data_IF_979045336586
#
_entry.id   IF_979045336586
#
_cell.length_a   1.000
_cell.length_b   1.000
_cell.length_c   1.000
_cell.angle_alpha   90.00
_cell.angle_beta   90.00
_cell.angle_gamma   90.00
#
_symmetry.space_group_name_H-M   'P 1'
#
loop_
_entity.id
_entity.type
_entity.pdbx_description
1 polymer ?
#
# COMPACT_ATOMS: atom_id res chain seq x y z
N UNK A 1 15.41 5.66 -33.50
CA UNK A 1 15.93 6.06 -31.88
C UNK A 1 14.60 7.24 -31.44
N UNK A 2 13.91 6.78 -30.43
CA UNK A 2 13.04 7.99 -30.03
C UNK A 2 13.27 8.38 -28.44
N UNK A 3 13.88 9.37 -28.29
CA UNK A 3 14.03 9.62 -26.85
C UNK A 3 12.52 9.99 -26.62
N UNK A 4 12.08 9.12 -25.63
CA UNK A 4 10.87 9.38 -24.90
C UNK A 4 11.55 10.00 -23.70
N UNK A 5 11.32 11.39 -23.82
CA UNK A 5 11.85 12.21 -22.56
C UNK A 5 10.90 11.64 -21.48
N UNK A 6 11.91 11.34 -20.69
CA UNK A 6 11.36 10.53 -19.42
C UNK A 6 10.18 11.49 -18.34
N UNK A 7 8.99 11.29 -18.74
CA UNK A 7 8.14 11.95 -17.73
C UNK A 7 8.69 11.78 -16.15
N UNK A 8 8.70 12.33 -15.70
CA UNK A 8 8.39 12.53 -14.44
C UNK A 8 7.75 11.87 -13.44
N UNK A 9 6.91 11.39 -14.24
CA UNK A 9 5.91 10.15 -13.35
C UNK A 9 5.98 8.70 -14.21
N UNK A 10 6.15 7.53 -12.91
CA UNK A 10 6.22 6.53 -13.62
C UNK A 10 4.79 5.74 -13.32
N UNK A 11 4.40 5.37 -14.44
CA UNK A 11 2.79 5.09 -14.90
C UNK A 11 2.97 3.73 -14.23
N UNK A 12 3.84 3.02 -14.04
CA UNK A 12 3.56 1.71 -13.39
C UNK A 12 3.55 1.39 -12.14
N UNK A 13 3.88 2.64 -11.18
CA UNK A 13 3.71 2.59 -10.24
C UNK A 13 1.98 3.18 -9.81
N UNK A 14 1.58 3.90 -10.28
CA UNK A 14 0.26 4.28 -10.51
C UNK A 14 -0.98 2.95 -10.58
N UNK A 15 -0.43 1.77 -11.88
CA UNK A 15 -1.06 0.76 -11.74
C UNK A 15 -0.69 0.04 -10.47
N UNK A 16 0.39 -0.21 -9.90
CA UNK A 16 0.61 -0.96 -8.57
C UNK A 16 -0.14 -0.32 -7.89
N UNK A 17 -0.46 1.14 -7.15
CA UNK A 17 -1.13 1.23 -6.56
C UNK A 17 -2.89 0.96 -6.31
N UNK A 18 -3.58 1.10 -7.66
CA UNK A 18 -4.67 0.99 -8.52
C UNK A 18 -4.90 -0.70 -7.85
N UNK A 19 -3.80 -1.46 -7.99
CA UNK A 19 -3.98 -3.07 -7.95
C UNK A 19 -3.98 -3.12 -6.12
N UNK A 20 -3.00 -2.66 -5.64
CA UNK A 20 -3.05 -2.41 -4.36
C UNK A 20 -4.38 -1.87 -3.62
N UNK A 21 -4.64 -1.01 -4.29
CA UNK A 21 -6.01 -0.52 -3.45
C UNK A 21 -7.46 -1.80 -3.51
N UNK A 22 -7.79 -2.15 -4.84
CA UNK A 22 -8.52 -3.18 -4.89
C UNK A 22 -7.90 -4.66 -4.27
N UNK A 23 -7.30 -4.78 -3.95
CA UNK A 23 -6.61 -6.18 -3.52
C UNK A 23 -7.16 -5.96 -2.02
N UNK A 24 -6.30 -4.69 -1.44
CA UNK A 24 -7.06 -4.16 0.32
C UNK A 24 -8.43 -4.34 0.64
N UNK A 25 -8.75 -3.43 0.01
CA UNK A 25 -10.58 -3.19 -0.14
C UNK A 25 -10.99 -4.84 -0.62
N UNK A 26 -11.17 -5.21 -1.06
CA UNK A 26 -11.38 -7.06 -1.30
C UNK A 26 -10.86 -7.79 -0.26
N UNK A 27 -9.73 -7.54 0.65
CA UNK A 27 -9.64 -8.35 1.94
C UNK A 27 -10.61 -7.67 2.74
N UNK A 28 -11.29 -6.54 2.87
CA UNK A 28 -12.45 -5.81 3.72
C UNK A 28 -13.60 -6.44 3.06
N UNK A 29 -14.29 -7.19 2.27
CA UNK A 29 -15.64 -7.32 1.59
C UNK A 29 -15.92 -8.44 2.28
N UNK A 30 -15.36 -9.13 3.34
CA UNK A 30 -16.23 -9.93 3.99
C UNK A 30 -17.87 -9.88 3.96
N UNK A 31 -18.23 -8.60 4.12
CA UNK A 31 -19.75 -8.57 4.30
C UNK A 31 -20.53 -8.71 2.96
N UNK A 32 -19.40 -8.47 2.08
CA UNK A 32 -20.19 -8.22 0.53
C UNK A 32 -20.14 -9.97 0.55
N UNK A 33 -19.09 -11.08 0.72
CA UNK A 33 -19.67 -12.03 0.27
C UNK A 33 -20.25 -13.12 1.36
N UNK A 34 -20.76 -12.73 2.21
CA UNK A 34 -21.58 -13.29 3.21
C UNK A 34 -22.35 -14.77 2.95
N UNK A 35 -23.08 -14.32 2.04
CA UNK A 35 -23.94 -14.87 1.31
C UNK A 35 -23.74 -15.87 0.38
N UNK A 36 -22.46 -15.87 -0.18
CA UNK A 36 -21.56 -16.68 -0.89
C UNK A 36 -20.37 -17.43 -0.38
N UNK A 37 -19.20 -16.76 -0.29
CA UNK A 37 -17.95 -17.37 0.71
C UNK A 37 -17.14 -16.13 0.88
N UNK A 38 -17.17 -16.34 2.32
CA UNK A 38 -16.17 -15.44 2.80
C UNK A 38 -14.53 -15.72 2.44
N UNK A 39 -14.15 -16.50 2.21
CA UNK A 39 -12.81 -16.88 2.01
C UNK A 39 -12.65 -16.05 0.68
N UNK A 40 -13.35 -15.39 -0.30
CA UNK A 40 -12.99 -14.45 -1.21
C UNK A 40 -12.81 -12.99 -1.00
N UNK A 41 -12.84 -13.04 0.03
CA UNK A 41 -12.19 -11.84 1.09
C UNK A 41 -10.90 -11.69 1.45
N UNK A 42 -9.89 -12.05 0.26
CA UNK A 42 -8.75 -12.46 0.55
C UNK A 42 -7.95 -11.43 -0.23
N UNK A 43 -6.43 -11.17 -0.25
CA UNK A 43 -5.53 -10.55 -0.78
C UNK A 43 -4.86 -9.32 -0.08
N UNK A 44 -5.37 -9.08 1.17
CA UNK A 44 -5.56 -7.74 1.24
C UNK A 44 -3.18 -7.83 1.82
N UNK A 45 -2.59 -8.84 2.64
CA UNK A 45 -1.67 -9.06 2.35
C UNK A 45 -0.45 -8.36 1.05
N UNK A 46 -1.03 -9.00 0.01
CA UNK A 46 -0.03 -8.68 -1.59
C UNK A 46 -0.80 -7.46 -1.45
N UNK A 47 -1.97 -6.89 -1.18
CA UNK A 47 -2.15 -5.11 -1.23
C UNK A 47 -1.59 -4.25 -0.57
N UNK A 48 -1.45 -4.78 0.67
CA UNK A 48 -0.55 -4.15 1.48
C UNK A 48 0.92 -3.89 1.15
N UNK A 49 1.75 -5.34 1.02
CA UNK A 49 2.78 -5.51 0.34
C UNK A 49 3.26 -4.46 -0.46
N UNK A 50 2.01 -4.36 -1.58
CA UNK A 50 2.33 -3.35 -3.15
C UNK A 50 2.52 -1.94 -2.44
N UNK A 51 1.63 -1.63 -1.46
CA UNK A 51 1.67 -0.39 -1.29
C UNK A 51 2.77 -0.16 -0.70
N UNK A 52 3.76 -1.00 0.31
CA UNK A 52 4.37 -0.60 1.11
C UNK A 52 5.66 -0.19 -0.33
N UNK A 53 5.93 -1.54 -0.69
CA UNK A 53 6.97 -1.45 -1.48
C UNK A 53 7.39 -0.32 -2.50
N UNK A 54 6.13 -0.08 -3.28
CA UNK A 54 5.74 1.65 -4.02
C UNK A 54 6.04 3.12 -2.86
N UNK A 55 5.50 2.74 -2.26
CA UNK A 55 5.94 3.75 -1.02
C UNK A 55 7.98 4.20 -0.83
N UNK A 56 8.12 2.73 -0.26
CA UNK A 56 9.59 2.48 -0.02
C UNK A 56 10.41 3.28 -1.43
N UNK A 57 9.72 2.62 -2.64
CA UNK A 57 10.26 3.31 -3.82
C UNK A 57 10.39 4.71 -4.41
N UNK A 58 9.09 5.47 -3.67
CA UNK A 58 8.82 6.45 -4.14
C UNK A 58 9.26 7.48 -2.81
N UNK A 59 9.67 7.10 -1.71
CA UNK A 59 10.57 7.40 -0.58
C UNK A 59 12.18 7.57 -0.83
N UNK A 60 12.75 6.55 -1.42
CA UNK A 60 14.18 7.01 -1.73
C UNK A 60 14.14 7.80 -3.12
N UNK A 61 13.29 7.60 -3.63
CA UNK A 61 13.61 8.67 -4.90
C UNK A 61 13.52 9.60 -4.52
N UNK A 62 13.14 10.21 -3.42
CA UNK A 62 12.49 11.90 -2.93
C UNK A 62 13.42 11.88 -2.11
N UNK A 63 14.41 11.05 -1.75
CA UNK A 63 15.70 11.23 -0.22
C UNK A 63 16.77 11.55 -1.80
N UNK A 64 16.60 10.72 -2.54
CA UNK A 64 18.30 11.17 -3.40
C UNK A 64 17.99 12.37 -4.71
N UNK A 65 16.47 12.92 -4.40
CA UNK A 65 16.46 14.54 -5.03
C UNK A 65 16.82 15.51 -4.16
N UNK A 66 16.35 15.22 -2.91
CA UNK A 66 16.31 16.66 -1.88
C UNK A 66 17.01 16.31 -0.58
N UNK A 67 17.87 17.20 -0.29
CA UNK A 67 18.47 16.84 0.75
C UNK A 67 17.83 18.25 1.85
N UNK A 68 16.64 17.61 2.54
CA UNK A 68 15.81 18.67 3.40
C UNK A 68 16.28 17.75 5.46
N UNK A 69 15.86 18.50 6.18
CA UNK A 69 15.74 18.74 7.58
C UNK A 69 14.76 17.50 8.17
N UNK A 70 14.78 16.72 9.31
CA UNK A 70 14.28 16.03 9.64
C UNK A 70 12.46 16.22 9.58
N UNK A 71 12.47 17.92 10.36
CA UNK A 71 11.46 18.39 10.17
C UNK A 71 10.47 18.30 9.69
N UNK A 72 10.90 19.01 8.70
CA UNK A 72 10.38 19.50 7.23
C UNK A 72 10.13 18.37 6.67
N UNK A 73 11.24 16.80 6.65
CA UNK A 73 10.39 16.20 5.94
C UNK A 73 8.92 15.16 6.32
N UNK A 74 9.31 15.26 7.95
CA UNK A 74 8.30 14.35 8.53
C UNK A 74 6.72 15.73 8.32
N UNK A 75 7.21 16.31 8.76
CA UNK A 75 6.04 18.11 8.53
C UNK A 75 5.18 17.40 7.26
N UNK A 76 5.68 17.12 6.12
CA UNK A 76 5.06 17.25 4.94
C UNK A 76 4.68 16.17 4.61
N UNK A 77 5.14 14.78 5.02
CA UNK A 77 4.53 13.71 5.23
C UNK A 77 3.29 13.18 5.81
N UNK A 78 3.38 13.88 7.32
CA UNK A 78 1.89 14.31 7.99
C UNK A 78 1.11 14.50 7.68
N UNK A 79 0.98 16.08 6.88
CA UNK A 79 0.47 16.78 5.88
C UNK A 79 -0.23 16.08 5.17
N UNK A 80 0.10 15.04 5.18
CA UNK A 80 -0.64 13.86 3.71
C UNK A 80 -1.60 13.15 4.27
N UNK A 81 -0.98 12.62 5.63
CA UNK A 81 -2.22 11.68 6.01
C UNK A 81 -2.87 12.00 7.13
N UNK A 82 -2.34 12.92 8.10
CA UNK A 82 -3.34 13.35 9.23
C UNK A 82 -4.72 14.08 8.93
N UNK A 83 -4.64 15.11 7.62
CA UNK A 83 -6.18 15.69 7.63
C UNK A 83 -6.70 14.76 7.39
N UNK A 84 -6.61 13.66 6.43
CA UNK A 84 -7.81 12.92 5.79
C UNK A 84 -8.40 11.75 7.21
N UNK A 85 -7.04 11.11 7.88
CA UNK A 85 -7.39 10.33 8.96
C UNK A 85 -8.55 11.28 10.10
N UNK A 86 -8.36 12.45 10.53
CA UNK A 86 -8.80 13.36 11.43
C UNK A 86 -10.32 14.16 10.91
N UNK A 87 -10.12 14.38 9.54
CA UNK A 87 -11.82 14.54 9.09
C UNK A 87 -12.61 13.43 8.76
N UNK A 88 -12.19 12.44 8.43
CA UNK A 88 -13.17 11.06 8.47
C UNK A 88 -13.39 10.58 10.01
N UNK A 89 -12.46 10.81 11.09
CA UNK A 89 -12.98 10.40 12.20
C UNK A 89 -13.95 11.54 12.87
N UNK A 90 -13.85 12.40 12.31
CA UNK A 90 -15.03 13.59 12.55
C UNK A 90 -16.60 13.13 11.76
N UNK A 91 -16.23 13.08 10.55
CA UNK A 91 -17.60 12.49 9.68
C UNK A 91 -17.98 11.40 10.41
N UNK A 92 -17.13 10.18 11.12
CA UNK A 92 -17.48 8.76 11.71
C UNK A 92 -17.82 9.14 12.67
N UNK A 93 -18.04 10.30 13.88
CA UNK A 93 -18.70 10.15 14.73
C UNK A 93 -19.62 10.89 14.41
N UNK A 94 -20.23 11.74 13.78
CA UNK A 94 -21.21 12.83 13.06
C UNK A 94 -22.47 11.52 12.67
N UNK A 95 -21.65 10.70 11.71
CA UNK A 95 -22.62 9.85 11.04
C UNK A 95 -22.97 8.33 11.69
N UNK A 96 -22.15 8.01 12.26
CA UNK A 96 -21.92 6.05 12.83
C UNK A 96 -21.71 6.62 14.36
N UNK A 97 -21.71 7.65 14.65
CA UNK A 97 -21.94 7.56 16.64
C UNK A 97 -20.84 6.68 16.93
N UNK A 98 -18.78 6.86 16.34
CA UNK A 98 -17.81 6.83 16.63
C UNK A 98 -17.57 7.82 17.82
N UNK A 99 -16.26 7.08 18.77
CA UNK A 99 -15.98 7.73 19.71
C UNK A 99 -15.09 8.62 19.20
N UNK A 100 -15.05 9.87 19.68
CA UNK A 100 -13.87 10.59 19.03
C UNK A 100 -12.68 11.37 19.77
N UNK A 101 -12.35 9.96 20.23
CA UNK A 101 -11.19 10.36 21.29
C UNK A 101 -9.80 10.82 20.46
N UNK A 102 -8.99 11.61 21.45
CA UNK A 102 -7.50 11.81 21.06
C UNK A 102 -6.50 10.73 20.45
N UNK A 103 -6.71 9.71 20.78
CA UNK A 103 -6.50 8.33 20.46
C UNK A 103 -6.62 7.72 19.35
N UNK A 104 -7.85 7.96 19.14
CA UNK A 104 -8.25 7.35 17.90
C UNK A 104 -7.54 8.73 16.14
N UNK A 105 -7.67 9.61 17.23
CA UNK A 105 -6.75 11.21 15.97
C UNK A 105 -5.46 10.85 15.83
N UNK A 106 -4.81 10.77 16.60
CA UNK A 106 -3.10 10.63 16.72
C UNK A 106 -2.85 9.33 16.63
N UNK A 107 -3.43 8.84 17.11
CA UNK A 107 -2.27 7.31 16.69
C UNK A 107 -3.58 6.16 15.97
N UNK A 108 -4.77 6.82 15.43
CA UNK A 108 -5.69 5.89 14.61
C UNK A 108 -5.37 4.38 15.17
N UNK A 109 -5.46 3.93 15.78
CA UNK A 109 -5.74 2.16 16.20
C UNK A 109 -5.96 1.19 15.96
N UNK A 110 -7.35 1.78 14.77
CA UNK A 110 -8.15 0.92 13.71
C UNK A 110 -7.21 1.55 12.54
N UNK A 111 -6.28 1.91 12.43
CA UNK A 111 -5.44 1.89 11.26
C UNK A 111 -3.86 1.27 11.19
N UNK A 112 -3.99 0.12 11.90
CA UNK A 112 -2.31 -0.24 11.92
C UNK A 112 -1.09 0.22 10.49
N UNK A 113 -2.03 0.28 9.53
CA UNK A 113 -1.42 0.85 8.17
C UNK A 113 -0.65 1.85 8.63
N UNK A 114 -1.11 2.79 8.84
CA UNK A 114 -1.25 4.19 9.43
C UNK A 114 -0.17 4.20 10.13
N UNK A 115 0.00 3.88 11.32
CA UNK A 115 0.68 3.57 12.47
C UNK A 115 2.28 3.07 12.05
N UNK A 116 2.23 2.21 11.10
CA UNK A 116 3.33 1.62 10.47
C UNK A 116 4.00 2.62 9.60
N UNK A 117 3.18 3.03 8.60
CA UNK A 117 3.95 4.22 7.69
C UNK A 117 4.48 5.07 8.42
N UNK A 118 4.11 5.54 9.34
CA UNK A 118 4.51 7.00 10.01
C UNK A 118 5.87 6.29 10.85
N UNK A 119 6.19 5.14 11.64
CA UNK A 119 7.18 4.73 11.97
C UNK A 119 7.89 4.39 10.37
N UNK A 120 7.92 4.01 9.81
CA UNK A 120 8.64 3.83 8.73
C UNK A 120 8.91 4.80 8.26
N UNK A 121 8.36 5.88 7.88
CA UNK A 121 8.91 7.15 7.22
C UNK A 121 10.09 7.38 8.27
N UNK A 122 10.32 7.69 9.64
CA UNK A 122 11.21 8.12 10.39
C UNK A 122 12.37 7.38 10.14
N UNK A 123 12.34 5.82 9.94
CA UNK A 123 13.28 4.71 10.13
C UNK A 123 14.11 5.45 8.92
N UNK A 124 13.44 5.49 7.52
CA UNK A 124 13.58 5.55 6.14
C UNK A 124 14.44 7.03 5.68
N UNK A 125 14.17 8.04 6.88
CA UNK A 125 14.77 9.36 6.67
C UNK A 125 16.37 9.45 7.46
N UNK A 126 16.63 9.04 8.34
CA UNK A 126 17.44 8.49 9.09
C UNK A 126 18.94 7.08 7.72
N UNK A 127 18.03 6.17 7.88
CA UNK A 127 18.25 5.27 6.78
C UNK A 127 19.13 5.20 5.66
N UNK A 128 18.03 6.51 4.94
CA UNK A 128 17.77 6.47 3.41
C UNK A 128 18.99 7.93 3.29
N UNK A 129 18.90 8.13 4.41
CA UNK A 129 20.63 9.33 4.59
C UNK A 129 21.95 8.74 4.16
N UNK A 130 21.92 7.22 5.04
CA UNK A 130 23.22 6.68 5.11
C UNK A 130 23.34 5.84 3.81
N UNK A 131 22.47 5.41 3.47
CA UNK A 131 22.24 4.81 2.16
C UNK A 131 22.80 6.32 0.65
N UNK A 132 22.14 7.31 0.90
CA UNK A 132 22.16 8.39 -0.03
C UNK A 132 24.04 8.70 0.00
N UNK A 133 24.79 8.28 1.09
CA UNK A 133 26.52 8.71 1.28
C UNK A 133 27.02 7.73 0.77
N UNK A 134 26.75 5.83 0.88
CA UNK A 134 27.14 5.17 0.46
C UNK A 134 25.99 3.58 0.13
N UNK A 135 25.39 4.02 -1.17
CA UNK A 135 25.13 3.17 -1.75
C UNK A 135 24.78 1.94 -1.60
N UNK A 136 25.46 0.93 -0.85
CA UNK A 136 25.73 -0.58 -0.69
C UNK A 136 24.72 -0.59 0.46
N UNK A 137 25.09 -0.03 1.55
CA UNK A 137 24.33 -0.35 2.76
C UNK A 137 22.59 0.04 2.65
N UNK A 138 22.12 -0.39 1.13
CA UNK A 138 20.46 -0.65 1.00
C UNK A 138 20.61 -2.48 1.26
N UNK A 139 21.77 -2.84 0.67
CA UNK A 139 21.77 -4.50 0.86
C UNK A 139 21.58 -4.97 2.29
N UNK A 140 22.50 -3.91 2.62
CA UNK A 140 22.96 -4.69 4.55
C UNK A 140 21.47 -4.09 4.97
N UNK A 141 20.94 -3.43 4.77
CA UNK A 141 19.56 -2.82 5.43
C UNK A 141 18.27 -3.50 4.97
N UNK A 142 18.81 -4.02 4.01
CA UNK A 142 17.80 -5.67 3.03
C UNK A 142 17.37 -6.50 3.92
N UNK A 143 18.84 -7.34 4.31
CA UNK A 143 19.09 -8.64 5.30
C UNK A 143 19.03 -8.15 6.36
N UNK A 144 19.31 -6.98 6.85
CA UNK A 144 18.78 -6.59 8.71
C UNK A 144 17.48 -6.70 8.65
N UNK A 145 16.69 -5.97 7.55
CA UNK A 145 15.22 -5.78 7.86
C UNK A 145 14.05 -7.48 7.74
N UNK A 146 14.78 -8.56 7.13
CA UNK A 146 14.76 -9.71 6.46
C UNK A 146 15.20 -10.57 7.96
N UNK A 147 16.05 -10.17 8.43
CA UNK A 147 17.34 -11.10 9.63
C UNK A 147 16.46 -10.68 10.82
N UNK A 148 15.82 -9.55 11.04
CA UNK A 148 14.79 -9.01 12.22
C UNK A 148 13.63 -9.45 12.05
N UNK A 149 13.29 -9.72 11.11
CA UNK A 149 12.00 -10.36 10.64
C UNK A 149 11.81 -12.51 10.91
N UNK A 150 12.66 -12.79 10.84
CA UNK A 150 13.21 -14.18 10.62
C UNK A 150 13.13 -13.97 12.56
N UNK A 151 14.38 -13.16 13.35
CA UNK A 151 14.30 -13.33 14.34
C UNK A 151 13.32 -13.24 15.29
N UNK A 152 12.52 -12.32 15.11
CA UNK A 152 11.15 -11.64 16.16
C UNK A 152 10.31 -12.69 15.97
N UNK A 153 10.07 -14.10 15.11
CA UNK A 153 9.51 -14.45 15.15
C UNK A 153 9.60 -15.91 16.23
N UNK A 154 11.15 -16.17 16.60
CA UNK A 154 11.31 -17.02 17.28
C UNK A 154 11.58 -16.67 19.11
N UNK A 155 11.82 -15.16 18.84
CA UNK A 155 11.95 -14.54 20.36
C UNK A 155 10.55 -14.22 20.84
N UNK A 156 10.09 -14.19 20.01
CA UNK A 156 8.44 -13.64 20.50
C UNK A 156 7.06 -14.60 19.84
N UNK A 157 7.26 -16.24 20.11
CA UNK A 157 6.06 -17.36 19.92
C UNK A 157 4.56 -16.34 19.98
N UNK A 158 3.70 -16.54 19.16
CA UNK A 158 2.22 -15.88 19.11
C UNK A 158 1.45 -17.09 19.23
N UNK A 159 0.32 -16.96 19.56
CA UNK A 159 -0.78 -17.91 19.60
C UNK A 159 -1.26 -18.22 18.31
N UNK A 160 -2.43 -18.79 17.89
CA UNK A 160 -2.61 -19.41 16.49
C UNK A 160 -3.19 -18.40 15.44
N UNK A 161 -2.37 -17.35 15.45
CA UNK A 161 -2.61 -16.29 13.65
C UNK A 161 -1.93 -16.73 12.86
N UNK A 162 -2.23 -16.25 11.87
CA UNK A 162 -1.25 -16.04 10.69
C UNK A 162 -0.25 -14.81 10.85
N UNK A 163 1.17 -15.15 10.25
CA UNK A 163 2.17 -14.17 10.57
C UNK A 163 1.62 -12.57 10.24
N UNK A 164 0.97 -12.15 9.07
CA UNK A 164 0.28 -11.08 8.36
C UNK A 164 -0.63 -10.25 9.39
N UNK A 165 -1.36 -11.06 10.13
CA UNK A 165 -2.21 -10.66 10.98
C UNK A 165 -2.37 -10.89 12.45
N UNK A 166 -0.67 -10.50 12.98
CA UNK A 166 -0.65 -11.00 14.05
C UNK A 166 0.22 -9.18 13.81
N UNK A 167 1.34 -8.98 15.09
CA UNK A 167 2.23 -7.65 15.67
C UNK A 167 3.02 -7.93 14.62
N UNK A 168 3.59 -9.25 13.96
CA UNK A 168 4.62 -9.75 12.87
C UNK A 168 4.32 -9.10 11.81
N UNK A 169 3.02 -8.21 11.37
CA UNK A 169 2.87 -7.60 9.79
C UNK A 169 3.63 -6.17 9.92
N UNK A 170 3.85 -5.66 11.23
CA UNK A 170 4.65 -4.36 11.38
C UNK A 170 6.56 -4.65 11.08
N UNK A 171 6.59 -5.91 11.12
CA UNK A 171 8.04 -6.17 11.02
C UNK A 171 8.05 -6.60 9.78
N UNK A 172 7.34 -7.84 8.90
CA UNK A 172 7.51 -8.05 7.42
C UNK A 172 7.31 -7.42 6.23
N UNK A 173 6.07 -6.22 6.59
CA UNK A 173 6.15 -5.09 5.46
C UNK A 173 7.61 -4.18 5.67
N UNK A 174 7.91 -3.84 6.47
CA UNK A 174 9.36 -3.10 6.25
C UNK A 174 10.17 -3.96 5.51
N UNK A 175 10.60 -5.10 5.23
CA UNK A 175 11.44 -5.26 4.48
C UNK A 175 11.01 -5.42 3.54
N UNK A 176 9.32 -5.50 2.76
CA UNK A 176 8.69 -5.44 1.23
C UNK A 176 9.40 -3.60 0.97
N UNK A 177 8.92 -2.62 2.15
CA UNK A 177 9.23 -1.18 1.82
C UNK A 177 10.84 -0.95 1.52
N UNK A 178 11.63 -1.69 1.86
CA UNK A 178 13.15 -1.70 2.02
C UNK A 178 13.63 -2.34 0.62
N UNK A 179 12.70 -3.46 0.51
CA UNK A 179 13.15 -3.75 -1.34
C UNK A 179 12.71 -2.83 -2.31
N UNK A 180 11.07 -1.74 -1.65
CA UNK A 180 11.08 -1.31 -3.09
C UNK A 180 12.31 0.13 -3.04
N UNK A 181 12.68 0.30 -1.94
CA UNK A 181 13.44 1.36 -2.14
C UNK A 181 15.23 0.83 -2.69
N UNK A 182 15.58 -0.75 -2.67
CA UNK A 182 15.99 -0.75 -3.81
C UNK A 182 16.07 -1.47 -4.89
N UNK A 183 14.87 -1.28 -5.47
CA UNK A 183 14.08 -1.18 -6.56
C UNK A 183 14.66 0.29 -7.49
N UNK A 184 14.27 0.98 -6.06
CA UNK A 184 14.58 2.32 -6.78
C UNK A 184 15.93 2.91 -7.51
N UNK A 185 16.73 2.36 -6.54
CA UNK A 185 18.15 2.39 -7.07
C UNK A 185 18.91 2.05 -8.07
N UNK A 186 18.06 0.71 -8.00
CA UNK A 186 18.77 0.16 -9.33
C UNK A 186 18.03 -0.15 -10.54
N UNK A 187 16.69 0.56 -10.02
CA UNK A 187 15.76 0.82 -11.74
C UNK A 187 16.69 0.71 -13.28
N UNK A 188 17.24 1.24 -13.11
CA UNK A 188 18.34 1.53 -14.22
C UNK A 188 18.57 -0.26 -14.68
N UNK A 189 19.64 -0.65 -13.89
CA UNK A 189 19.85 -2.20 -14.48
C UNK A 189 19.30 -3.22 -13.91
N UNK A 190 18.00 -2.91 -13.58
CA UNK A 190 16.63 -3.73 -14.32
C UNK A 190 16.13 -4.26 -15.47
N UNK A 191 17.09 -5.33 -16.43
CA UNK A 191 16.90 -5.25 -17.31
C UNK A 191 15.51 -6.07 -18.07
N UNK A 192 14.85 -5.58 -18.68
CA UNK A 192 13.32 -6.38 -19.49
C UNK A 192 14.33 -7.24 -20.07
N UNK A 193 13.70 -8.75 -18.98
CA UNK A 193 13.35 -9.89 -19.75
C UNK A 193 12.23 -10.11 -20.47
N UNK A 194 12.12 -11.47 -20.88
CA UNK A 194 10.57 -11.61 -21.53
C UNK A 194 9.54 -11.39 -20.83
N UNK A 195 8.36 -10.77 -21.30
CA UNK A 195 6.84 -10.77 -20.13
C UNK A 195 6.80 -11.71 -19.95
N UNK A 196 6.36 -12.97 -20.60
CA UNK A 196 5.87 -14.01 -20.38
C UNK A 196 6.25 -14.54 -19.11
N UNK A 197 7.55 -14.40 -18.96
CA UNK A 197 8.65 -15.06 -17.99
C UNK A 197 8.26 -14.49 -16.73
N UNK A 198 8.10 -13.36 -16.49
CA UNK A 198 8.03 -12.58 -15.52
C UNK A 198 6.47 -12.53 -14.80
N UNK A 199 6.05 -12.45 -15.79
CA UNK A 199 4.41 -13.16 -15.59
C UNK A 199 3.70 -14.33 -15.36
N UNK A 200 4.69 -15.32 -15.62
CA UNK A 200 5.14 -16.92 -15.08
C UNK A 200 5.57 -16.76 -13.66
N UNK A 201 6.59 -15.94 -13.32
CA UNK A 201 7.02 -15.38 -11.94
C UNK A 201 6.68 -14.80 -10.96
N UNK A 202 5.79 -13.99 -11.47
CA UNK A 202 4.21 -13.66 -10.60
C UNK A 202 3.40 -14.21 -10.29
N UNK A 203 2.85 -15.40 -11.39
CA UNK A 203 1.89 -16.04 -10.98
C UNK A 203 2.42 -17.03 -9.99
N UNK A 204 3.76 -17.94 -10.13
CA UNK A 204 4.15 -18.75 -9.28
C UNK A 204 4.40 -18.12 -7.82
N UNK A 205 4.76 -17.13 -7.97
CA UNK A 205 4.82 -16.42 -6.20
C UNK A 205 3.73 -16.20 -5.69
N UNK A 206 2.49 -15.87 -6.38
CA UNK A 206 1.53 -15.76 -5.90
C UNK A 206 0.69 -16.83 -5.39
N UNK A 207 0.93 -17.94 -6.39
CA UNK A 207 0.31 -19.14 -5.92
C UNK A 207 1.21 -19.77 -4.61
N UNK A 208 2.15 -19.81 -4.87
CA UNK A 208 3.35 -20.09 -4.00
C UNK A 208 3.66 -19.56 -2.51
N UNK A 209 3.25 -18.43 -2.33
CA UNK A 209 2.24 -17.78 -1.38
C UNK A 209 1.27 -18.55 -0.16
N UNK A 210 0.27 -18.36 -1.37
CA UNK A 210 -1.13 -19.26 -0.40
C UNK A 210 -0.59 -20.61 -0.52
N UNK A 211 -0.11 -21.55 -1.02
CA UNK A 211 0.32 -22.88 -0.99
C UNK A 211 1.11 -22.74 0.90
N UNK A 212 2.10 -21.93 0.83
CA UNK A 212 3.11 -21.87 1.96
C UNK A 212 1.98 -21.64 3.22
N UNK A 213 1.13 -20.38 2.92
CA UNK A 213 0.44 -20.06 4.13
C UNK A 213 -1.17 -21.57 4.38
N UNK A 214 -1.19 -22.20 3.26
CA UNK A 214 -2.08 -22.80 3.70
C UNK A 214 -1.56 -24.66 4.17
N UNK A 215 -0.54 -24.34 3.82
CA UNK A 215 -0.20 -25.79 4.66
C UNK A 215 0.64 -25.45 6.11
N UNK A 216 0.80 -24.05 6.04
CA UNK A 216 1.19 -23.27 7.67
C UNK A 216 0.00 -23.57 8.75
N UNK A 217 -1.22 -23.42 7.98
CA UNK A 217 -2.44 -23.13 8.81
C UNK A 217 -2.91 -24.94 9.55
N UNK A 218 -2.35 -25.23 8.64
CA UNK A 218 -2.70 -26.93 8.65
C UNK A 218 -1.27 -27.52 9.85
N UNK A 219 -0.26 -27.15 10.00
CA UNK A 219 0.70 -27.90 10.88
C UNK A 219 0.75 -27.02 12.28
N UNK A 220 0.42 -27.66 12.97
CA UNK A 220 0.10 -26.96 14.43
C UNK A 220 1.59 -26.57 15.25
N UNK A 221 2.31 -27.16 15.13
CA UNK A 221 3.78 -26.85 15.66
C UNK A 221 4.69 -26.21 14.68
N UNK A 222 4.69 -26.42 13.48
CA UNK A 222 5.29 -25.51 12.75
C UNK A 222 5.05 -24.57 11.97
N UNK A 223 3.79 -23.73 12.34
CA UNK A 223 2.84 -22.87 11.89
C UNK A 223 3.81 -21.56 12.11
N UNK A 224 4.25 -21.00 12.43
CA UNK A 224 5.42 -19.82 12.37
C UNK A 224 6.39 -19.97 11.26
N UNK A 225 7.08 -21.06 11.39
CA UNK A 225 8.21 -21.54 10.75
C UNK A 225 7.97 -21.41 8.93
N UNK A 226 6.82 -22.42 9.26
CA UNK A 226 6.28 -22.30 7.55
C UNK A 226 5.92 -21.04 6.99
N UNK A 227 5.29 -20.34 7.70
CA UNK A 227 5.43 -18.64 7.31
C UNK A 227 5.74 -18.41 7.23
N UNK A 228 6.93 -18.17 7.50
CA UNK A 228 8.29 -17.54 7.10
C UNK A 228 8.61 -17.67 5.88
N UNK A 229 8.95 -18.59 5.63
CA UNK A 229 9.00 -19.18 4.17
C UNK A 229 8.04 -18.16 2.91
N UNK A 230 6.42 -17.59 3.13
CA UNK A 230 5.77 -16.84 2.55
C UNK A 230 6.40 -15.49 2.29
N UNK A 231 7.53 -15.03 3.22
CA UNK A 231 8.42 -14.02 3.06
C UNK A 231 8.86 -14.07 1.03
N UNK A 232 9.39 -14.99 1.21
CA UNK A 232 9.95 -15.44 -0.14
C UNK A 232 9.19 -14.63 -1.30
N UNK A 233 7.75 -15.56 -1.63
CA UNK A 233 7.16 -15.73 -2.58
C UNK A 233 6.56 -14.00 -2.84
N UNK A 234 6.30 -13.48 -0.96
CA UNK A 234 5.54 -12.33 -1.30
C UNK A 234 6.42 -10.53 -1.88
N UNK A 235 7.89 -11.15 -1.42
CA UNK A 235 8.74 -10.06 -1.96
C UNK A 235 8.95 -10.46 -4.00
N UNK A 236 9.15 -11.81 -3.36
CA UNK A 236 9.09 -11.97 -5.41
C UNK A 236 7.97 -11.38 -5.97
N UNK A 237 6.52 -11.73 -5.55
CA UNK A 237 5.21 -10.99 -5.95
C UNK A 237 5.77 -9.43 -6.30
N UNK A 238 6.01 -8.42 -4.95
CA UNK A 238 6.04 -7.29 -5.98
C UNK A 238 7.53 -7.16 -6.51
N UNK A 239 8.24 -7.92 -6.52
CA UNK A 239 9.62 -7.60 -7.29
C UNK A 239 8.91 -7.64 -8.71
N UNK A 240 8.22 -8.72 -8.98
CA UNK A 240 7.44 -9.30 -10.58
C UNK A 240 6.67 -8.33 -10.88
N UNK A 241 5.93 -7.73 -10.08
CA UNK A 241 4.61 -7.08 -10.57
C UNK A 241 4.95 -5.92 -11.01
N UNK A 242 6.20 -5.48 -9.96
CA UNK A 242 6.73 -4.01 -10.06
C UNK A 242 7.34 -4.19 -11.67
N UNK A 243 8.20 -5.52 -12.12
CA UNK A 243 8.62 -5.33 -13.62
C UNK A 243 8.10 -5.76 -14.46
N UNK A 244 6.64 -6.49 -14.53
CA UNK A 244 5.38 -6.00 -15.36
C UNK A 244 4.65 -5.12 -15.70
N UNK A 245 4.85 -3.93 -14.93
CA UNK A 245 4.51 -2.65 -15.06
C UNK A 245 5.62 -1.91 -15.67
N UNK A 246 6.86 -2.10 -15.87
CA UNK A 246 7.94 -1.72 -16.90
C UNK A 246 7.60 -1.71 -18.24
N UNK A 247 7.27 -2.81 -18.80
CA UNK A 247 7.05 -3.76 -20.10
C UNK A 247 6.15 -2.51 -20.97
N UNK A 248 6.17 -2.10 -22.05
CA UNK A 248 5.55 -1.14 -23.02
C UNK A 248 3.66 -1.03 -23.11
N UNK A 249 3.07 -2.13 -22.13
CA UNK A 249 1.40 -2.56 -22.48
C UNK A 249 1.28 -1.75 -21.28
N UNK A 250 1.83 -1.46 -19.91
CA UNK A 250 1.52 -0.55 -18.81
C UNK A 250 1.79 0.79 -19.42
N UNK A 251 2.59 1.14 -20.17
CA UNK A 251 2.88 2.81 -20.37
C UNK A 251 1.72 3.17 -21.34
N UNK A 252 1.52 2.00 -22.38
CA UNK A 252 0.21 2.41 -23.40
C UNK A 252 -1.18 2.61 -22.59
N UNK A 253 -1.36 1.51 -21.61
CA UNK A 253 -2.49 1.76 -20.99
C UNK A 253 -2.90 3.13 -20.31
N UNK A 254 -1.78 3.56 -19.81
CA UNK A 254 -1.53 4.54 -18.47
C UNK A 254 -1.32 6.14 -19.67
N UNK A 255 -0.77 5.90 -20.57
CA UNK A 255 -0.25 7.00 -21.31
C UNK A 255 -1.81 7.34 -22.47
N UNK A 256 -2.65 6.36 -22.60
CA UNK A 256 -3.92 6.59 -23.87
C UNK A 256 -5.25 5.74 -23.65
N UNK A 257 -6.55 6.45 -23.62
CA UNK A 257 -7.43 5.78 -23.94
C UNK A 257 -8.04 6.11 -22.43
N UNK A 258 -9.23 5.09 -22.50
CA UNK A 258 -10.46 5.06 -21.00
C UNK A 258 -9.85 4.94 -19.98
N UNK A 259 -8.71 3.72 -20.30
CA UNK A 259 -8.14 3.06 -18.76
C UNK A 259 -7.65 4.05 -17.79
N UNK A 260 -6.59 5.49 -18.44
CA UNK A 260 -5.66 5.98 -17.55
C UNK A 260 -6.71 7.00 -16.80
N UNK A 261 -7.68 7.20 -16.98
CA UNK A 261 -8.75 7.97 -15.86
C UNK A 261 -8.93 7.75 -14.42
N UNK A 262 -9.66 6.23 -14.85
CA UNK A 262 -9.91 5.38 -13.58
C UNK A 262 -8.99 4.77 -12.65
N UNK A 263 -7.91 4.34 -13.56
CA UNK A 263 -6.72 3.90 -12.58
C UNK A 263 -5.79 4.71 -11.72
N UNK A 264 -5.95 5.86 -12.41
CA UNK A 264 -4.96 6.99 -12.04
C UNK A 264 -5.71 7.93 -10.75
N UNK A 265 -7.42 7.83 -11.01
CA UNK A 265 -7.81 8.35 -10.04
C UNK A 265 -8.20 7.07 -8.86
N UNK A 266 -8.31 6.35 -8.46
CA UNK A 266 -8.05 5.22 -8.22
C UNK A 266 -7.24 5.21 -6.61
N UNK A 267 -5.53 5.31 -8.15
CA UNK A 267 -4.33 5.12 -7.47
C UNK A 267 -4.12 6.57 -6.79
N UNK A 268 -4.91 7.41 -6.93
CA UNK A 268 -4.54 9.00 -6.35
C UNK A 268 -5.36 9.01 -5.06
N UNK A 269 -6.59 8.08 -4.69
CA UNK A 269 -7.09 8.07 -3.70
C UNK A 269 -7.25 7.01 -2.68
N UNK A 270 -6.03 6.62 -3.01
CA UNK A 270 -5.69 5.00 -2.11
C UNK A 270 -5.60 5.26 -0.64
N UNK A 271 -5.00 6.49 -0.05
CA UNK A 271 -5.12 6.73 1.12
C UNK A 271 -6.64 6.80 1.56
N UNK A 272 -7.47 7.68 1.26
CA UNK A 272 -9.01 8.00 1.71
C UNK A 272 -9.67 6.65 1.11
N UNK A 273 -9.32 5.47 0.13
CA UNK A 273 -10.12 4.30 0.16
C UNK A 273 -10.03 3.65 1.49
N UNK A 274 -8.70 3.63 1.76
CA UNK A 274 -8.54 2.98 3.24
C UNK A 274 -9.08 3.04 4.22
N UNK A 275 -8.90 4.41 4.26
CA UNK A 275 -10.12 5.33 5.63
C UNK A 275 -11.41 4.85 5.50
N UNK A 276 -12.20 5.45 4.25
CA UNK A 276 -13.86 5.39 4.38
C UNK A 276 -13.93 3.78 3.95
N UNK A 277 -13.33 2.42 3.81
CA UNK A 277 -13.97 1.09 3.40
C UNK A 277 -14.29 0.83 4.47
N UNK A 278 -14.00 1.04 5.91
CA UNK A 278 -14.82 0.11 7.15
C UNK A 278 -16.00 0.91 7.36
N UNK A 279 -16.40 1.79 7.01
CA UNK A 279 -17.77 2.79 7.14
C UNK A 279 -18.74 2.18 5.91
N UNK A 280 -17.92 1.64 5.34
CA UNK A 280 -19.19 1.87 3.66
C UNK A 280 -19.44 1.02 3.42
N UNK A 281 -18.13 -0.22 3.41
CA UNK A 281 -18.68 -1.51 3.08
C UNK A 281 -20.18 -2.17 3.94
N UNK A 282 -21.03 -2.66 3.06
CA UNK A 282 -22.27 -3.07 3.22
C UNK A 282 -22.31 -4.03 2.77
N UNK A 283 -23.27 -5.21 3.29
CA UNK A 283 -23.92 -6.44 2.57
C UNK A 283 -25.60 -5.92 1.96
N UNK A 284 -26.04 -4.65 2.15
CA UNK A 284 -27.06 -4.29 1.57
C UNK A 284 -27.51 -5.00 0.25
N UNK A 285 -26.64 -5.30 -0.39
CA UNK A 285 -26.31 -5.39 -2.28
C UNK A 285 -25.73 -6.72 -2.28
N UNK A 286 -25.88 -7.42 -1.83
CA UNK A 286 -25.64 -8.97 -1.68
C UNK A 286 -26.46 -9.91 -2.80
N UNK A 287 -27.94 -9.39 -2.50
CA UNK A 287 -28.52 -10.04 -4.23
C UNK A 287 -28.45 -10.02 -5.20
N UNK A 288 -27.55 -8.78 -5.26
CA UNK A 288 -27.02 -8.27 -6.83
C UNK A 288 -25.74 -8.93 -7.64
N UNK A 289 -24.90 -9.98 -6.40
CA UNK A 289 -24.24 -10.70 -6.59
C UNK A 289 -23.72 -11.34 -8.38
N UNK A 290 -23.11 -10.96 -8.77
CA UNK A 290 -21.65 -10.56 -8.68
C UNK A 290 -21.28 -9.22 -8.89
N UNK A 291 -22.58 -8.22 -8.94
CA UNK A 291 -22.61 -6.81 -9.30
C UNK A 291 -22.00 -6.24 -8.03
N UNK A 292 -23.00 -6.62 -6.79
CA UNK A 292 -22.29 -5.93 -5.14
C UNK A 292 -21.30 -5.40 -5.54
N UNK A 293 -20.33 -6.29 -6.04
CA UNK A 293 -18.80 -6.31 -5.54
C UNK A 293 -18.36 -4.23 -6.18
N UNK A 294 -18.75 -4.50 -7.28
CA UNK A 294 -18.69 -3.19 -8.23
C UNK A 294 -19.37 -1.99 -7.42
N UNK A 295 -20.51 -2.45 -7.05
CA UNK A 295 -21.46 -1.42 -6.64
C UNK A 295 -20.69 -0.54 -4.97
N UNK A 296 -20.29 -1.92 -4.27
CA UNK A 296 -19.54 -1.26 -3.01
C UNK A 296 -18.44 -0.62 -3.11
N UNK A 297 -17.57 -1.19 -4.10
CA UNK A 297 -16.38 -0.61 -4.31
C UNK A 297 -16.74 0.74 -5.11
N UNK A 298 -17.50 0.97 -6.10
CA UNK A 298 -17.59 2.18 -6.64
C UNK A 298 -18.27 3.40 -5.31
N UNK A 299 -19.06 3.03 -4.38
CA UNK A 299 -19.24 3.88 -3.16
C UNK A 299 -18.20 4.22 -2.37
N UNK A 300 -17.37 3.21 -1.77
CA UNK A 300 -16.29 3.27 -1.46
C UNK A 300 -15.22 4.24 -2.42
N UNK A 301 -15.08 4.85 -3.63
CA UNK A 301 -13.93 5.09 -4.58
C UNK A 301 -14.86 6.23 -4.33
N UNK A 302 -16.28 6.67 -4.40
CA UNK A 302 -17.07 8.15 -4.35
C UNK A 302 -16.82 8.84 -2.95
N UNK A 303 -17.19 7.99 -1.88
CA UNK A 303 -16.86 8.53 -0.58
C UNK A 303 -15.63 9.29 -0.01
N UNK A 304 -14.52 8.33 -0.76
CA UNK A 304 -13.00 8.58 -0.82
C UNK A 304 -12.61 9.76 -1.55
N UNK A 305 -12.98 9.75 -2.77
CA UNK A 305 -13.18 11.17 -3.41
C UNK A 305 -14.12 12.58 -2.50
N UNK A 306 -15.05 12.17 -1.96
CA UNK A 306 -15.60 13.70 -1.37
C UNK A 306 -14.48 13.70 -0.17
N UNK A 307 -14.16 12.88 0.68
CA UNK A 307 -12.92 12.64 1.52
C UNK A 307 -11.81 13.53 1.36
N UNK A 308 -11.75 13.39 0.11
CA UNK A 308 -10.31 14.28 -0.49
C UNK A 308 -10.77 15.89 -0.76
N UNK A 309 -11.67 16.05 -1.65
CA UNK A 309 -12.86 17.34 -1.40
C UNK A 309 -12.51 17.83 0.03
N UNK A 310 -12.90 17.19 1.06
CA UNK A 310 -13.05 18.16 2.16
C UNK A 310 -11.40 18.28 2.53
N UNK A 311 -10.76 17.24 2.53
CA UNK A 311 -9.30 17.88 2.84
C UNK A 311 -8.44 18.84 2.21
N UNK A 312 -9.37 18.81 0.90
CA UNK A 312 -8.65 19.88 -0.17
C UNK A 312 -9.04 21.47 0.19
N UNK A 313 -10.61 21.44 0.69
CA UNK A 313 -10.97 22.43 1.30
C UNK A 313 -10.67 23.23 2.97
N UNK A 314 -10.77 22.12 3.48
CA UNK A 314 -9.78 22.19 4.70
C UNK A 314 -8.16 22.77 4.24
N UNK A 315 -7.43 22.31 3.62
CA UNK A 315 -6.29 22.93 3.64
C UNK A 315 -6.39 24.21 3.09
N UNK A 316 -7.23 24.46 2.17
CA UNK A 316 -7.19 25.97 1.65
C UNK A 316 -7.55 26.86 2.43
N UNK A 317 -8.12 26.78 3.57
CA UNK A 317 -8.42 27.40 4.69
C UNK A 317 -7.69 27.45 5.66
N UNK A 318 -7.11 26.76 5.63
CA UNK A 318 -5.58 26.26 6.87
C UNK A 318 -4.25 27.27 6.01
N UNK A 319 -4.73 27.45 5.33
CA UNK A 319 -3.74 27.84 3.98
C UNK A 319 -3.81 29.60 4.06
N UNK A 320 -2.08 29.95 3.52
CA UNK A 320 -2.42 31.64 3.58
C UNK A 320 -2.37 31.96 1.80
N UNK A 321 -2.94 31.28 1.22
CA UNK A 321 -2.51 31.42 -0.94
C UNK A 321 -3.99 31.51 -0.52
N UNK A 322 -4.50 32.30 -2.05
CA UNK A 322 -5.52 32.51 -2.23
C UNK A 322 -6.67 31.78 -2.73
N UNK A 323 -8.49 31.23 -2.28
CA UNK A 323 -8.72 30.27 -2.72
C UNK A 323 -9.08 30.27 -4.29
N UNK A 324 -9.16 28.84 -4.26
CA UNK A 324 -9.10 28.35 -5.53
C UNK A 324 -9.71 27.16 -5.89
N UNK A 325 -11.20 27.19 -6.20
CA UNK A 325 -11.80 26.58 -6.15
C UNK A 325 -11.80 24.53 -6.77
N UNK A 326 -10.80 25.47 -8.28
CA UNK A 326 -10.15 24.36 -8.80
C UNK A 326 -9.07 23.29 -8.62
N UNK A 327 -8.36 23.89 -6.87
CA UNK A 327 -7.31 22.80 -5.99
C UNK A 327 -8.15 22.21 -5.36
N UNK A 328 -9.60 22.34 -4.35
CA UNK A 328 -9.91 21.70 -4.13
C UNK A 328 -10.90 20.26 -4.39
N UNK A 329 -11.08 20.31 -6.15
CA UNK A 329 -11.88 19.20 -6.80
C UNK A 329 -11.05 18.74 -7.36
N UNK A 330 -9.28 18.77 -6.96
CA UNK A 330 -8.27 18.56 -7.89
C UNK A 330 -7.43 16.95 -6.88
N UNK A 331 -7.55 15.96 -7.97
CA UNK A 331 -7.06 14.34 -7.37
C UNK A 331 -5.88 14.60 -7.24
#
# INVERSE_FOLDING_TARGET
MCNMEYSNKIYGLDFLKFVAAVLITNSHFIPVYKDVNVGLATFGVHGNALFFFVAGFLIMKGLLKRKERFDNWMKRRLQRLWPAVFLWAVVAAMVWGDDLSWQKILVAPNYWFLQAIVVYYALFYWVGRLIAIRGGYIWLLFAVSVFVSIVSVFLFPQGHGSLFHTHWHYVCHFSVMVMGAMVCMYREKISSGKLWVDLLLLAVSFIAYFAIVAVGKSATDWRWYTQLAALVPLHSFCYFGYKVCTYRWCGKLMSHGIWRWPIGWIASLTLEIYVVQFHVITDRFNALFPLNWLIVFGLVCVTAYLLRVIVNVFLQFMGKDPWLWRQCLRI
#
